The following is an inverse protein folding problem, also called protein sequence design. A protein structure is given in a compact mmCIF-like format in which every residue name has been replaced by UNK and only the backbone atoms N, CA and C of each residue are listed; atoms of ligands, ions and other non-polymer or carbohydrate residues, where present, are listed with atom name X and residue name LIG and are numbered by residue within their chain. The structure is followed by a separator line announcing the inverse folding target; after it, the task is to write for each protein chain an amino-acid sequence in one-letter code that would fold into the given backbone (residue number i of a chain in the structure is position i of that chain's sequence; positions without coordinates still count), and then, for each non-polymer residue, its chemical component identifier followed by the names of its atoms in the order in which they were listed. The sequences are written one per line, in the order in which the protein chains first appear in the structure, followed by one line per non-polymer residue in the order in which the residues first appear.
data_IF_388314174209
#
_entry.id   IF_388314174209
#
_cell.length_a   1.000
_cell.length_b   1.000
_cell.length_c   1.000
_cell.angle_alpha   90.00
_cell.angle_beta   90.00
_cell.angle_gamma   90.00
#
_symmetry.space_group_name_H-M   'P 1'
#
loop_
_entity.id
_entity.type
_entity.pdbx_description
1 polymer ?
#
# COMPACT_ATOMS: atom_id res chain seq x y z
N UNK A 1 -65.25 17.50 -27.98
CA UNK A 1 -64.79 15.94 -28.32
C UNK A 1 -63.38 17.04 -27.93
N UNK A 2 -63.03 15.95 -27.11
CA UNK A 2 -61.78 15.88 -26.25
C UNK A 2 -60.75 14.85 -26.64
N UNK A 3 -60.00 14.91 -26.97
CA UNK A 3 -58.66 13.75 -27.04
C UNK A 3 -58.02 13.75 -25.82
N UNK A 4 -57.69 12.07 -25.14
CA UNK A 4 -57.00 11.77 -24.10
C UNK A 4 -55.32 12.09 -24.59
N UNK A 5 -54.84 12.62 -23.93
CA UNK A 5 -52.99 12.55 -24.12
C UNK A 5 -52.36 11.26 -23.87
N UNK A 6 -51.45 11.01 -24.33
CA UNK A 6 -50.96 9.95 -24.63
C UNK A 6 -49.61 9.80 -22.89
N UNK A 7 -49.59 9.25 -22.44
CA UNK A 7 -48.32 9.26 -20.99
C UNK A 7 -47.20 8.65 -21.55
N UNK A 8 -46.22 9.20 -21.84
CA UNK A 8 -44.79 8.57 -22.33
C UNK A 8 -44.13 7.44 -21.32
N UNK A 9 -44.13 6.30 -21.66
CA UNK A 9 -43.69 5.23 -20.53
C UNK A 9 -41.91 5.31 -20.86
N UNK A 10 -41.86 5.66 -19.18
CA UNK A 10 -40.61 5.28 -18.84
C UNK A 10 -40.41 3.94 -18.49
N UNK A 11 -39.36 3.06 -19.37
CA UNK A 11 -38.34 1.99 -19.59
C UNK A 11 -37.60 2.64 -18.38
N UNK A 12 -37.97 1.63 -17.20
CA UNK A 12 -36.60 1.81 -16.01
C UNK A 12 -35.62 0.32 -16.52
N UNK A 13 -34.75 0.91 -17.60
CA UNK A 13 -33.21 -0.25 -16.76
C UNK A 13 -32.78 -0.14 -15.36
N UNK A 14 -33.03 -1.51 -14.64
CA UNK A 14 -32.26 -1.55 -13.81
C UNK A 14 -31.19 -1.83 -13.89
N UNK A 15 -30.81 -1.06 -13.12
CA UNK A 15 -29.11 -1.22 -12.69
C UNK A 15 -28.73 -3.12 -12.66
N UNK A 16 -27.62 -3.18 -13.24
CA UNK A 16 -26.57 -4.52 -13.82
C UNK A 16 -26.27 -4.59 -12.00
N UNK A 17 -26.16 -5.77 -11.35
CA UNK A 17 -25.79 -5.91 -10.31
C UNK A 17 -24.71 -6.55 -10.17
N UNK A 18 -23.62 -5.75 -10.29
CA UNK A 18 -21.81 -6.10 -10.10
C UNK A 18 -22.36 -7.64 -9.33
N UNK A 19 -21.89 -8.95 -10.08
CA UNK A 19 -22.04 -9.84 -8.76
C UNK A 19 -20.41 -9.50 -8.36
N UNK A 20 -20.78 -9.50 -6.79
CA UNK A 20 -19.50 -9.94 -5.70
C UNK A 20 -19.33 -11.39 -5.85
N UNK A 21 -18.02 -11.65 -6.89
CA UNK A 21 -16.93 -12.52 -6.99
C UNK A 21 -17.06 -13.21 -5.65
N UNK A 22 -17.12 -14.30 -4.95
CA UNK A 22 -16.87 -14.55 -3.79
C UNK A 22 -15.07 -15.40 -3.51
N UNK A 23 -14.52 -14.60 -2.91
CA UNK A 23 -13.12 -15.44 -2.66
C UNK A 23 -13.04 -16.74 -2.33
N UNK A 24 -13.82 -17.55 -2.00
CA UNK A 24 -13.18 -18.34 -1.20
C UNK A 24 -12.94 -19.99 -1.72
N UNK A 25 -12.90 -20.11 -3.08
CA UNK A 25 -12.57 -21.32 -3.89
C UNK A 25 -10.92 -21.53 -4.13
N UNK A 26 -10.48 -20.31 -4.01
CA UNK A 26 -8.97 -20.56 -4.54
C UNK A 26 -7.79 -20.91 -3.74
N UNK A 27 -8.08 -20.83 -2.85
CA UNK A 27 -6.83 -21.03 -1.10
C UNK A 27 -6.78 -22.62 -1.09
N UNK A 28 -7.03 -23.38 -2.11
CA UNK A 28 -6.13 -24.80 -2.02
C UNK A 28 -5.58 -25.61 -2.79
N UNK A 29 -4.62 -24.61 -3.61
CA UNK A 29 -3.47 -24.86 -4.28
C UNK A 29 -2.56 -23.82 -3.83
N UNK A 30 -1.85 -23.84 -2.56
CA UNK A 30 -0.87 -23.40 -2.62
C UNK A 30 0.04 -24.46 -2.92
N UNK A 31 0.83 -24.16 -3.71
CA UNK A 31 1.81 -25.40 -4.37
C UNK A 31 3.35 -24.18 -3.34
N UNK A 32 3.69 -25.37 -2.57
CA UNK A 32 4.76 -24.85 -1.88
C UNK A 32 5.90 -24.54 -3.11
N UNK A 33 5.76 -23.36 -2.76
CA UNK A 33 7.30 -22.69 -3.93
C UNK A 33 8.28 -22.89 -3.07
N UNK A 34 9.56 -23.19 -4.00
CA UNK A 34 10.60 -23.46 -3.28
C UNK A 34 11.17 -22.51 -2.89
N UNK A 35 11.47 -21.93 -1.35
CA UNK A 35 12.17 -21.27 -0.74
C UNK A 35 13.44 -20.22 -1.34
N UNK A 36 13.76 -20.83 -2.28
CA UNK A 36 14.97 -20.33 -3.20
C UNK A 36 14.21 -19.64 -4.22
N UNK A 37 13.20 -19.28 -4.81
CA UNK A 37 12.47 -18.04 -6.10
C UNK A 37 12.89 -16.69 -5.48
N UNK A 38 12.84 -16.03 -4.23
CA UNK A 38 12.65 -15.29 -3.52
C UNK A 38 13.80 -14.69 -2.80
N UNK A 39 14.75 -15.79 -2.54
CA UNK A 39 16.18 -15.23 -1.70
C UNK A 39 17.28 -13.96 -1.83
N UNK A 40 17.02 -13.66 -3.28
CA UNK A 40 17.82 -12.07 -3.21
C UNK A 40 16.73 -11.48 -3.03
N UNK A 41 15.53 -10.65 -3.38
CA UNK A 41 14.60 -9.89 -2.40
C UNK A 41 14.57 -10.31 -1.16
N UNK A 42 14.50 -11.31 -0.50
CA UNK A 42 14.62 -11.46 1.18
C UNK A 42 16.05 -11.06 1.41
N UNK A 43 16.93 -11.57 0.76
CA UNK A 43 18.19 -10.89 1.62
C UNK A 43 18.13 -9.12 1.39
N UNK A 44 17.69 -8.68 0.01
CA UNK A 44 17.86 -6.97 0.02
C UNK A 44 16.62 -6.49 1.21
N UNK A 45 15.41 -6.91 1.40
CA UNK A 45 14.61 -6.22 2.35
C UNK A 45 14.62 -6.71 3.86
N UNK A 46 16.20 -7.93 4.50
CA UNK A 46 16.59 -7.90 5.40
C UNK A 46 17.78 -6.68 5.79
N UNK A 47 18.01 -6.48 4.36
CA UNK A 47 19.40 -4.90 4.80
C UNK A 47 18.87 -4.14 4.86
N UNK A 48 17.77 -3.98 4.30
CA UNK A 48 16.99 -2.42 4.12
C UNK A 48 16.27 -2.10 5.33
N UNK A 49 16.10 -3.25 5.85
CA UNK A 49 15.31 -3.24 7.32
C UNK A 49 16.35 -2.96 8.37
N UNK A 50 17.53 -3.84 8.20
CA UNK A 50 18.54 -3.37 9.52
C UNK A 50 19.03 -1.99 9.39
N UNK A 51 19.01 -1.44 8.19
CA UNK A 51 19.47 -0.34 8.01
C UNK A 51 18.37 0.98 8.60
N UNK A 52 17.09 0.85 8.45
CA UNK A 52 15.96 1.92 8.87
C UNK A 52 15.95 1.50 10.10
N UNK A 53 15.83 0.37 10.79
CA UNK A 53 16.12 -0.03 12.72
C UNK A 53 17.00 0.93 12.57
N UNK A 54 18.18 1.14 12.20
CA UNK A 54 19.75 2.22 12.70
C UNK A 54 19.32 3.18 12.32
N UNK A 55 18.48 4.27 11.61
CA UNK A 55 18.45 5.25 11.19
C UNK A 55 17.09 5.79 12.02
N UNK A 56 16.04 4.66 12.48
CA UNK A 56 15.06 4.56 13.75
C UNK A 56 15.29 5.13 15.17
N UNK A 57 16.36 4.54 15.18
CA UNK A 57 16.89 3.91 16.28
C UNK A 57 17.68 5.61 16.85
N UNK A 58 18.98 5.62 15.75
CA UNK A 58 19.42 6.91 16.03
C UNK A 58 18.30 8.29 16.06
N UNK A 59 17.60 8.25 15.53
CA UNK A 59 16.32 9.59 15.93
C UNK A 59 16.04 9.90 17.02
N UNK A 60 15.49 8.28 17.80
CA UNK A 60 14.67 8.49 19.07
C UNK A 60 15.75 8.66 20.12
N UNK A 61 17.05 9.02 19.88
CA UNK A 61 18.09 8.98 20.87
C UNK A 61 18.29 11.03 20.41
N UNK A 62 17.88 11.50 19.84
CA UNK A 62 17.98 12.86 19.30
C UNK A 62 16.76 13.15 19.12
N UNK A 63 16.32 13.89 20.24
CA UNK A 63 14.79 14.78 20.71
C UNK A 63 16.01 15.99 20.71
N UNK A 64 15.42 17.05 19.63
CA UNK A 64 15.76 18.13 19.55
C UNK A 64 14.92 19.09 20.65
N UNK A 65 15.49 18.92 22.02
CA UNK A 65 15.13 19.94 23.01
C UNK A 65 14.89 21.34 22.09
N UNK A 66 13.44 21.79 22.21
CA UNK A 66 12.86 23.45 21.85
C UNK A 66 13.53 24.02 22.86
N UNK A 67 14.47 24.35 22.49
CA UNK A 67 15.41 25.81 22.40
C UNK A 67 14.62 26.86 22.37
N UNK A 68 14.42 28.14 23.15
CA UNK A 68 13.52 28.84 23.38
C UNK A 68 14.33 29.70 22.08
N UNK A 69 13.97 29.80 21.05
CA UNK A 69 14.97 30.98 20.16
C UNK A 69 14.34 32.30 20.60
N UNK A 70 15.18 32.71 20.72
CA UNK A 70 14.80 34.57 21.06
C UNK A 70 14.33 35.38 19.73
N UNK A 71 14.11 34.96 18.40
CA UNK A 71 14.06 35.52 17.51
C UNK A 71 12.29 34.46 16.58
N UNK A 72 11.71 35.06 16.45
CA UNK A 72 9.83 34.64 16.26
C UNK A 72 10.44 34.00 14.75
N UNK A 73 10.97 34.43 14.21
CA UNK A 73 11.51 33.69 12.30
C UNK A 73 12.16 32.78 12.61
N UNK A 74 12.92 32.70 13.65
CA UNK A 74 14.28 31.37 13.73
C UNK A 74 13.12 30.60 14.43
N UNK A 75 12.14 30.52 15.35
CA UNK A 75 11.50 29.58 16.14
C UNK A 75 10.15 28.74 14.98
N UNK A 76 9.63 29.96 13.38
CA UNK A 76 8.73 29.53 12.93
C UNK A 76 9.98 28.53 11.66
N UNK A 77 10.82 28.49 11.53
CA UNK A 77 12.20 27.95 10.78
C UNK A 77 12.09 26.72 11.58
N UNK A 78 12.15 26.52 12.42
CA UNK A 78 12.79 25.40 13.37
C UNK A 78 11.30 24.24 13.95
N UNK A 79 10.19 24.91 13.32
CA UNK A 79 8.82 24.13 13.30
C UNK A 79 8.75 23.93 12.46
N UNK A 80 8.87 24.30 11.31
CA UNK A 80 8.83 23.98 9.83
C UNK A 80 10.22 22.50 9.57
N UNK A 81 11.12 22.76 10.24
CA UNK A 81 12.06 21.78 10.06
C UNK A 81 11.73 20.41 11.12
N UNK A 82 11.07 20.90 12.02
CA UNK A 82 10.33 19.56 12.79
C UNK A 82 9.12 18.78 12.35
N UNK A 83 8.29 19.77 11.71
CA UNK A 83 7.45 18.77 11.04
C UNK A 83 7.85 18.28 9.86
N UNK A 84 8.89 18.12 9.08
CA UNK A 84 9.50 17.49 8.04
C UNK A 84 9.83 16.24 8.61
N UNK A 85 10.99 16.74 9.43
CA UNK A 85 11.40 15.63 9.99
C UNK A 85 10.30 14.51 10.90
N UNK A 86 9.44 14.81 11.54
CA UNK A 86 8.41 13.95 11.45
C UNK A 86 7.81 13.46 10.62
N UNK A 87 7.35 14.00 9.70
CA UNK A 87 6.98 13.38 7.90
C UNK A 87 7.94 12.44 7.81
N UNK A 88 9.07 12.70 7.64
CA UNK A 88 9.91 11.78 7.13
C UNK A 88 10.22 10.47 7.91
N UNK A 89 10.13 10.36 9.68
CA UNK A 89 10.11 9.42 10.47
C UNK A 89 8.99 8.32 10.17
N UNK A 90 7.50 9.19 9.40
CA UNK A 90 6.35 8.66 9.37
C UNK A 90 6.57 7.51 8.45
N UNK A 91 7.37 8.36 7.41
CA UNK A 91 7.52 7.36 6.06
C UNK A 91 8.39 5.83 6.47
N UNK A 92 9.35 6.38 7.04
CA UNK A 92 10.42 5.72 7.50
C UNK A 92 9.53 4.30 8.43
N UNK A 93 8.91 4.34 9.04
CA UNK A 93 8.45 3.43 10.07
C UNK A 93 7.05 2.86 9.31
N UNK A 94 6.66 3.28 8.31
CA UNK A 94 5.30 2.68 7.14
C UNK A 94 6.19 2.08 6.63
N UNK A 95 7.08 2.46 5.89
CA UNK A 95 8.10 1.83 5.35
C UNK A 95 8.69 -0.02 6.07
N UNK A 96 9.09 0.42 7.62
CA UNK A 96 9.87 -0.28 7.88
C UNK A 96 8.32 -1.68 7.74
N UNK A 97 7.17 -1.27 8.63
CA UNK A 97 5.87 -1.87 8.77
C UNK A 97 5.84 -2.58 7.25
N UNK A 98 5.81 -2.08 5.94
CA UNK A 98 5.75 -2.82 5.05
C UNK A 98 6.54 -3.77 4.98
N UNK A 99 8.13 -3.65 5.04
CA UNK A 99 9.31 -4.97 4.79
C UNK A 99 8.46 -5.81 5.69
N UNK A 100 8.56 -5.61 7.06
CA UNK A 100 7.69 -6.60 7.80
C UNK A 100 6.67 -7.53 7.79
N UNK A 101 5.78 -6.94 7.07
CA UNK A 101 4.41 -7.54 6.23
C UNK A 101 5.15 -8.50 5.19
N UNK A 102 6.14 -8.09 4.09
CA UNK A 102 6.74 -8.74 2.86
C UNK A 102 7.56 -9.91 3.79
N UNK A 103 8.20 -9.81 5.02
CA UNK A 103 8.87 -10.95 4.86
C UNK A 103 8.01 -11.70 5.84
N UNK A 104 7.13 -11.48 6.40
CA UNK A 104 5.71 -12.40 7.27
C UNK A 104 5.44 -13.27 6.09
N UNK A 105 4.79 -12.61 5.00
CA UNK A 105 4.37 -13.11 3.76
C UNK A 105 5.30 -14.12 2.88
N UNK A 106 7.12 -14.38 3.33
CA UNK A 106 7.58 -14.96 2.57
C UNK A 106 7.42 -16.25 3.31
N UNK A 107 7.43 -15.73 4.85
CA UNK A 107 7.39 -17.49 5.61
C UNK A 107 6.49 -18.01 5.90
N UNK A 108 4.96 -17.46 5.50
CA UNK A 108 3.82 -17.85 5.03
C UNK A 108 3.39 -18.56 3.53
N UNK A 109 4.56 -18.74 2.92
CA UNK A 109 4.70 -19.05 1.63
C UNK A 109 3.33 -18.00 0.77
N UNK A 110 3.19 -17.42 1.24
CA UNK A 110 2.01 -16.46 1.05
C UNK A 110 2.53 -15.02 -0.30
N UNK A 111 4.13 -14.59 -0.35
CA UNK A 111 4.91 -13.66 -0.80
C UNK A 111 4.31 -14.30 -2.57
N UNK A 112 4.41 -13.10 -3.48
CA UNK A 112 4.46 -13.20 -4.65
C UNK A 112 2.90 -13.01 -5.25
N UNK A 113 1.96 -13.59 -4.29
CA UNK A 113 0.62 -13.60 -4.83
C UNK A 113 -0.31 -12.58 -4.45
N UNK A 114 -1.34 -12.05 -5.80
CA UNK A 114 -1.77 -10.72 -5.38
C UNK A 114 -2.83 -11.16 -4.45
N UNK A 115 -3.12 -9.58 -3.18
CA UNK A 115 -4.27 -10.28 -2.39
C UNK A 115 -5.76 -10.16 -2.75
N UNK A 116 -5.62 -9.03 -4.08
CA UNK A 116 -7.15 -9.03 -4.39
C UNK A 116 -7.49 -9.59 -5.80
N UNK A 117 -6.92 -10.64 -6.24
CA UNK A 117 -6.91 -11.39 -7.47
C UNK A 117 -6.36 -12.73 -7.28
N UNK A 118 -5.56 -13.10 -6.60
CA UNK A 118 -4.58 -14.46 -6.22
C UNK A 118 -4.08 -14.81 -7.64
N UNK A 119 -3.62 -14.00 -8.38
CA UNK A 119 -2.73 -14.17 -8.93
C UNK A 119 -1.41 -13.69 -9.08
N UNK A 120 -0.26 -14.56 -9.96
CA UNK A 120 0.80 -14.76 -9.02
C UNK A 120 1.48 -12.85 -9.47
N UNK A 121 2.36 -12.39 -9.04
CA UNK A 121 2.57 -10.98 -9.27
C UNK A 121 4.20 -11.50 -10.10
N UNK A 122 4.29 -10.79 -11.22
CA UNK A 122 5.66 -11.23 -11.82
C UNK A 122 7.01 -10.77 -10.94
N UNK A 123 7.94 -11.78 -11.48
CA UNK A 123 8.87 -11.52 -10.48
C UNK A 123 10.02 -10.04 -10.79
N UNK A 124 9.82 -9.62 -12.04
CA UNK A 124 10.83 -8.47 -12.34
C UNK A 124 9.69 -7.31 -11.70
N UNK A 125 8.19 -7.24 -11.17
CA UNK A 125 7.64 -5.92 -10.67
C UNK A 125 7.76 -6.48 -8.81
N UNK A 126 8.47 -7.48 -8.58
CA UNK A 126 8.39 -7.43 -7.27
C UNK A 126 10.07 -7.00 -6.68
N UNK A 127 11.03 -7.62 -7.56
CA UNK A 127 12.44 -6.79 -7.68
C UNK A 127 12.23 -5.35 -7.91
N UNK A 128 11.44 -4.90 -8.57
CA UNK A 128 11.57 -3.69 -8.56
C UNK A 128 10.78 -2.92 -7.57
N UNK A 129 9.67 -3.57 -6.63
CA UNK A 129 9.14 -3.15 -5.59
C UNK A 129 8.99 -4.44 -4.60
N UNK A 130 9.67 -4.81 -3.71
CA UNK A 130 9.69 -6.25 -2.77
C UNK A 130 8.58 -6.05 -2.08
N UNK A 131 8.04 -4.77 -1.65
CA UNK A 131 6.75 -4.62 -0.34
C UNK A 131 5.47 -4.32 -1.35
N UNK A 132 5.42 -5.07 -2.62
CA UNK A 132 3.97 -4.92 -3.14
C UNK A 132 2.84 -6.23 -3.09
N UNK A 133 2.17 -5.58 -2.44
CA UNK A 133 1.25 -6.59 -2.71
C UNK A 133 -0.04 -7.14 -3.79
N UNK A 134 -0.21 -5.92 -4.66
CA UNK A 134 -1.21 -5.60 -5.83
C UNK A 134 -0.23 -6.53 -6.85
N UNK A 135 -1.05 -6.65 -7.81
CA UNK A 135 -0.60 -6.96 -9.34
C UNK A 135 -0.76 -5.33 -10.39
N UNK A 136 -0.04 -5.30 -11.51
CA UNK A 136 -0.69 -4.20 -12.11
C UNK A 136 -2.18 -3.69 -12.62
N UNK A 137 -2.56 -4.49 -12.77
CA UNK A 137 -4.22 -4.20 -13.02
C UNK A 137 -4.51 -4.05 -11.97
N UNK A 138 -4.64 -4.67 -10.74
CA UNK A 138 -5.46 -4.38 -9.14
C UNK A 138 -4.76 -3.06 -8.96
N UNK A 139 -3.58 -2.87 -8.90
CA UNK A 139 -3.29 -1.40 -8.42
C UNK A 139 -3.50 -0.51 -9.33
N UNK A 140 -3.78 -0.42 -11.18
CA UNK A 140 -4.20 0.75 -11.41
C UNK A 140 -5.59 0.64 -11.06
N UNK A 141 -6.32 -0.43 -11.36
CA UNK A 141 -7.61 0.13 -10.59
C UNK A 141 -8.30 0.42 -9.27
N UNK A 142 -7.11 0.12 -8.62
CA UNK A 142 -7.59 0.57 -6.93
C UNK A 142 -7.40 2.15 -6.80
N UNK A 143 -6.13 2.90 -8.11
CA UNK A 143 -5.50 4.35 -8.24
C UNK A 143 -7.07 4.98 -8.99
N UNK A 144 -7.35 4.43 -10.03
CA UNK A 144 -9.08 4.34 -10.40
C UNK A 144 -9.56 4.50 -9.23
N UNK A 145 -9.91 4.36 -8.40
CA UNK A 145 -11.26 4.11 -7.46
C UNK A 145 -10.87 5.32 -6.59
N UNK A 146 -9.53 5.63 -6.56
CA UNK A 146 -9.06 7.01 -5.57
C UNK A 146 -8.96 8.12 -6.31
N UNK A 147 -8.78 8.30 -7.49
CA UNK A 147 -9.24 9.56 -8.32
C UNK A 147 -10.87 10.12 -8.59
N UNK A 148 -11.39 8.65 -8.36
CA UNK A 148 -13.49 9.32 -8.44
C UNK A 148 -13.59 9.72 -7.00
N UNK A 149 -12.88 9.14 -6.00
CA UNK A 149 -13.46 9.51 -4.91
C UNK A 149 -13.01 10.61 -4.27
N UNK A 150 -12.22 11.72 -5.15
CA UNK A 150 -11.38 13.01 -4.47
C UNK A 150 -12.28 13.82 -5.19
#
# INVERSE_FOLDING_TARGET
MAMPARKPSRSRTAPKRVAKAAPAAHMKKLNRRPAGKYGDIRSDLERQRAVLLEEVGGMLVHRPELEAFPDQSDQATAEVDQNFSLRLKEREQKLLKKIDEALDRMETNTYGICERCGQEIPYKRLKARPVTTLCIECKTLQEQEERIRR
#
